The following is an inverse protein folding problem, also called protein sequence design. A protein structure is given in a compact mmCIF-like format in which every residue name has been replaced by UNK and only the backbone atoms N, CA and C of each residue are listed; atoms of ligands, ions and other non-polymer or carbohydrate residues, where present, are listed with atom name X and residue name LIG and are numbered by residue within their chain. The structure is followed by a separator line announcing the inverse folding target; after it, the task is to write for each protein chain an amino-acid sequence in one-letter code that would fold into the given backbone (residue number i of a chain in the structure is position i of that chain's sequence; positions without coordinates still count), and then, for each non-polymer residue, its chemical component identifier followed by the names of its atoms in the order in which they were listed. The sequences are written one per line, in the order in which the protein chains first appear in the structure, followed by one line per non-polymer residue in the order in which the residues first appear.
data_IF_649735890092
#
_entry.id   IF_649735890092
#
_cell.length_a   1.000
_cell.length_b   1.000
_cell.length_c   1.000
_cell.angle_alpha   90.00
_cell.angle_beta   90.00
_cell.angle_gamma   90.00
#
_symmetry.space_group_name_H-M   'P 1'
#
loop_
_entity.id
_entity.type
_entity.pdbx_description
1 polymer ?
#
# COMPACT_ATOMS: atom_id res chain seq x y z
N UNK A 1 -42.08 -39.77 -14.22
CA UNK A 1 -40.70 -39.00 -14.84
C UNK A 1 -40.59 -37.73 -13.32
N UNK A 2 -39.56 -38.47 -12.89
CA UNK A 2 -39.20 -37.53 -11.85
C UNK A 2 -37.96 -36.78 -11.20
N UNK A 3 -37.31 -35.97 -10.60
CA UNK A 3 -36.91 -34.98 -10.94
C UNK A 3 -35.44 -35.33 -10.40
N UNK A 4 -34.64 -34.57 -11.28
CA UNK A 4 -33.31 -34.40 -10.25
C UNK A 4 -32.12 -32.95 -10.78
N UNK A 5 -32.69 -32.38 -9.65
CA UNK A 5 -31.93 -31.21 -9.38
C UNK A 5 -31.60 -31.17 -7.87
N UNK A 6 -30.27 -31.20 -7.21
CA UNK A 6 -30.14 -31.28 -6.62
C UNK A 6 -28.26 -31.73 -6.30
N UNK A 7 -27.07 -31.03 -6.69
CA UNK A 7 -25.85 -31.19 -6.48
C UNK A 7 -24.76 -29.99 -6.71
N UNK A 8 -25.18 -28.76 -6.59
CA UNK A 8 -23.98 -27.42 -6.78
C UNK A 8 -24.65 -26.40 -5.42
N UNK A 9 -24.33 -26.75 -4.40
CA UNK A 9 -23.77 -26.02 -2.97
C UNK A 9 -23.20 -26.42 -1.47
N UNK A 10 -22.07 -27.19 -2.09
CA UNK A 10 -20.77 -27.64 -1.23
C UNK A 10 -19.54 -27.00 -1.12
N UNK A 11 -19.54 -26.07 -1.97
CA UNK A 11 -17.95 -25.59 -2.34
C UNK A 11 -17.78 -24.10 -2.70
N UNK A 12 -19.14 -23.37 -1.64
CA UNK A 12 -18.73 -21.93 -1.29
C UNK A 12 -18.15 -21.52 0.17
N UNK A 13 -18.51 -22.27 1.15
CA UNK A 13 -18.16 -22.21 2.37
C UNK A 13 -16.70 -22.17 2.63
N UNK A 14 -15.87 -23.20 1.93
CA UNK A 14 -14.41 -23.41 1.96
C UNK A 14 -13.50 -22.29 1.65
N UNK A 15 -13.98 -21.38 0.74
CA UNK A 15 -13.40 -19.97 0.60
C UNK A 15 -13.31 -18.98 1.38
N UNK A 16 -14.11 -18.42 2.46
CA UNK A 16 -14.44 -17.89 3.57
C UNK A 16 -13.29 -17.82 4.59
N UNK A 17 -12.86 -18.90 5.30
CA UNK A 17 -12.23 -19.08 6.16
C UNK A 17 -10.34 -18.97 5.89
N UNK A 18 -10.06 -19.13 4.07
CA UNK A 18 -8.71 -18.87 3.72
C UNK A 18 -8.13 -17.26 4.06
N UNK A 19 -9.15 -16.44 3.83
CA UNK A 19 -8.55 -15.35 3.87
C UNK A 19 -7.97 -14.31 5.36
N UNK A 20 -9.14 -15.13 5.96
CA UNK A 20 -8.56 -14.68 7.58
C UNK A 20 -6.94 -15.18 7.94
N UNK A 21 -6.50 -16.52 7.46
CA UNK A 21 -5.27 -16.76 8.00
C UNK A 21 -4.58 -15.93 7.05
N UNK A 22 -4.06 -15.78 5.78
CA UNK A 22 -3.56 -15.23 5.15
C UNK A 22 -3.05 -13.35 5.39
N UNK A 23 -4.06 -13.01 6.09
CA UNK A 23 -4.05 -11.60 6.74
C UNK A 23 -2.89 -11.93 8.24
N UNK A 24 -3.27 -12.81 8.74
CA UNK A 24 -2.63 -13.10 10.11
C UNK A 24 -1.03 -12.91 9.85
N UNK A 25 -0.62 -13.71 9.03
CA UNK A 25 0.51 -14.37 8.19
C UNK A 25 1.43 -13.23 7.82
N UNK A 26 0.83 -11.96 7.39
CA UNK A 26 1.02 -10.80 6.63
C UNK A 26 1.02 -10.24 8.13
N UNK A 27 0.35 -9.92 9.02
CA UNK A 27 0.95 -8.87 10.13
C UNK A 27 1.67 -9.43 11.12
N UNK A 28 2.03 -11.07 10.93
CA UNK A 28 3.35 -11.41 11.73
C UNK A 28 4.71 -11.04 10.76
N UNK A 29 4.61 -11.02 9.71
CA UNK A 29 5.80 -11.10 9.31
C UNK A 29 5.97 -9.38 9.24
N UNK A 30 5.01 -8.65 9.30
CA UNK A 30 5.66 -6.94 9.37
C UNK A 30 6.21 -6.71 10.83
N UNK A 31 6.00 -7.66 11.83
CA UNK A 31 6.45 -7.71 13.29
C UNK A 31 7.59 -8.12 13.36
N UNK A 32 8.33 -8.98 12.67
CA UNK A 32 9.84 -9.78 12.82
C UNK A 32 10.55 -8.72 12.18
N UNK A 33 10.55 -7.88 11.43
CA UNK A 33 11.52 -7.19 10.60
C UNK A 33 11.51 -6.05 11.41
N UNK A 34 11.22 -5.60 12.94
CA UNK A 34 11.24 -4.34 13.61
C UNK A 34 12.77 -4.90 13.91
N UNK A 35 13.04 -6.01 14.72
CA UNK A 35 14.18 -6.17 15.39
C UNK A 35 15.37 -6.35 15.14
N UNK A 36 15.75 -5.99 13.97
CA UNK A 36 16.58 -6.43 13.08
C UNK A 36 17.83 -5.66 12.73
N UNK A 37 17.79 -4.38 13.44
CA UNK A 37 18.67 -3.44 14.27
C UNK A 37 19.68 -3.59 15.77
N UNK A 38 20.87 -3.56 15.47
CA UNK A 38 21.79 -3.70 16.46
C UNK A 38 22.54 -4.48 17.11
N UNK A 39 23.34 -5.11 16.88
CA UNK A 39 24.13 -6.02 17.68
C UNK A 39 25.97 -5.38 16.47
N UNK A 40 26.49 -4.59 16.64
CA UNK A 40 27.88 -3.74 16.34
C UNK A 40 28.68 -4.35 17.74
N UNK A 41 29.26 -5.02 18.21
CA UNK A 41 29.51 -4.79 19.43
C UNK A 41 30.72 -3.71 19.24
N UNK A 42 30.88 -3.04 20.38
CA UNK A 42 32.25 -2.16 20.64
C UNK A 42 33.66 -3.21 21.46
N UNK A 43 34.40 -3.56 20.68
CA UNK A 43 35.96 -3.52 21.19
C UNK A 43 36.36 -2.56 22.46
N UNK A 44 37.15 -3.24 23.68
CA UNK A 44 37.45 -2.10 24.88
C UNK A 44 38.92 -2.13 24.66
N UNK A 45 39.46 -0.93 24.65
CA UNK A 45 40.70 -1.07 25.56
C UNK A 45 42.14 -0.61 24.91
N UNK A 46 42.38 0.69 24.36
CA UNK A 46 43.21 1.49 25.00
C UNK A 46 44.12 2.75 24.42
N UNK A 47 44.02 4.02 24.83
CA UNK A 47 44.70 4.78 25.00
C UNK A 47 44.78 5.87 25.33
N UNK A 48 45.12 6.83 26.67
CA UNK A 48 46.00 7.58 26.92
C UNK A 48 45.56 8.82 27.05
N UNK A 49 44.70 9.54 28.33
CA UNK A 49 45.17 10.68 28.64
C UNK A 49 45.63 11.72 27.79
N UNK A 50 45.09 12.93 27.26
CA UNK A 50 45.51 14.32 27.25
C UNK A 50 44.66 15.36 27.80
N UNK A 51 45.28 16.04 28.85
CA UNK A 51 44.71 17.42 29.41
C UNK A 51 44.67 18.15 28.67
N UNK A 52 43.70 18.84 28.09
CA UNK A 52 43.23 20.09 27.45
C UNK A 52 42.90 20.97 28.68
N UNK A 53 43.01 21.79 29.33
CA UNK A 53 42.21 22.98 29.85
C UNK A 53 41.46 24.12 29.05
N UNK A 54 39.82 23.91 29.04
CA UNK A 54 38.53 24.84 28.43
C UNK A 54 38.45 25.91 29.09
N UNK A 55 39.26 26.84 28.26
CA UNK A 55 39.13 28.41 28.67
C UNK A 55 37.49 28.76 28.95
N UNK A 56 37.15 29.46 29.99
CA UNK A 56 35.51 30.29 29.99
C UNK A 56 35.61 31.55 28.78
N UNK A 57 34.78 31.02 28.06
CA UNK A 57 34.26 32.09 27.23
C UNK A 57 32.87 32.11 27.42
N UNK A 58 32.73 33.72 27.49
CA UNK A 58 31.30 34.05 27.55
C UNK A 58 30.41 34.52 26.60
N UNK A 59 29.04 33.60 26.36
CA UNK A 59 28.29 33.58 25.52
C UNK A 59 28.05 34.85 24.59
N UNK A 60 28.18 34.97 23.63
CA UNK A 60 27.88 36.42 22.54
C UNK A 60 25.84 36.56 22.77
N UNK A 61 26.04 37.74 23.35
CA UNK A 61 24.26 38.71 23.86
C UNK A 61 24.68 38.58 21.77
N UNK A 62 23.51 37.86 21.69
CA UNK A 62 22.84 38.21 20.49
C UNK A 62 21.74 38.84 20.33
N UNK A 63 21.72 40.45 19.92
CA UNK A 63 20.61 41.08 20.13
C UNK A 63 19.46 40.35 18.88
N UNK A 64 18.30 40.15 19.55
CA UNK A 64 17.08 39.83 18.53
C UNK A 64 16.43 41.25 17.94
N UNK A 65 16.98 41.66 16.36
CA UNK A 65 16.71 42.46 15.77
C UNK A 65 15.32 41.57 15.20
N UNK A 66 13.93 42.15 15.48
CA UNK A 66 12.71 42.71 15.15
C UNK A 66 12.77 42.77 13.68
N UNK A 67 11.95 41.48 12.92
CA UNK A 67 12.17 41.36 11.99
C UNK A 67 10.46 41.39 11.65
N UNK A 68 9.96 42.82 11.00
CA UNK A 68 8.73 43.77 11.27
C UNK A 68 7.88 42.26 9.86
N UNK A 69 7.66 42.11 9.38
CA UNK A 69 5.95 41.94 8.94
C UNK A 69 6.12 42.44 7.62
N UNK A 70 6.56 41.50 7.12
CA UNK A 70 6.31 41.11 5.32
C UNK A 70 5.32 40.31 5.06
N UNK A 71 4.08 40.73 5.02
CA UNK A 71 2.83 40.03 4.09
C UNK A 71 3.68 38.29 3.44
N UNK A 72 2.05 38.00 4.13
CA UNK A 72 2.17 36.31 3.84
C UNK A 72 1.47 36.20 2.74
N UNK A 73 2.26 36.91 1.50
CA UNK A 73 1.71 36.76 -0.12
C UNK A 73 2.20 34.73 0.49
N UNK A 74 0.89 34.38 -0.12
CA UNK A 74 0.68 32.84 -0.68
C UNK A 74 1.39 33.20 -1.83
N UNK A 75 2.63 32.69 -1.73
CA UNK A 75 3.57 32.14 -3.01
C UNK A 75 2.76 31.24 -3.43
N UNK A 76 2.21 31.35 -4.67
CA UNK A 76 2.04 29.95 -5.43
C UNK A 76 3.11 29.03 -5.72
N UNK A 77 2.77 27.88 -4.25
CA UNK A 77 3.63 26.64 -4.39
C UNK A 77 3.58 26.33 -5.48
N UNK A 78 4.30 26.08 -6.60
CA UNK A 78 4.66 25.49 -8.34
C UNK A 78 3.39 24.81 -8.02
N UNK A 79 2.62 24.91 -8.58
CA UNK A 79 1.84 23.52 -9.19
C UNK A 79 2.73 23.14 -10.62
N UNK A 80 4.13 22.92 -9.99
CA UNK A 80 4.60 21.96 -10.67
C UNK A 80 4.62 20.94 -11.00
N UNK A 81 3.63 20.90 -12.24
CA UNK A 81 2.88 19.30 -12.81
C UNK A 81 2.68 18.10 -12.03
N UNK A 82 1.79 17.87 -11.35
CA UNK A 82 1.27 16.79 -10.56
C UNK A 82 1.09 16.02 -12.24
N UNK A 83 0.36 16.58 -13.46
CA UNK A 83 0.39 15.69 -14.64
C UNK A 83 1.72 15.16 -14.71
N UNK A 84 2.44 15.89 -14.96
CA UNK A 84 4.11 14.84 -15.23
C UNK A 84 4.85 14.11 -14.47
N UNK A 85 4.28 13.46 -13.19
CA UNK A 85 4.20 12.55 -12.69
C UNK A 85 3.12 11.60 -12.71
N UNK A 86 2.44 11.64 -13.37
CA UNK A 86 1.54 10.65 -13.99
C UNK A 86 1.31 10.24 -14.88
N UNK A 87 1.97 11.41 -16.05
CA UNK A 87 1.55 11.05 -17.53
C UNK A 87 1.72 9.48 -17.93
N UNK A 88 3.06 8.74 -17.33
CA UNK A 88 3.91 7.61 -17.86
C UNK A 88 2.15 6.34 -16.83
N UNK A 89 1.48 6.76 -16.22
CA UNK A 89 0.90 5.77 -15.91
C UNK A 89 -0.03 4.72 -16.29
N UNK A 90 0.01 3.73 -15.90
CA UNK A 90 -0.72 2.94 -17.01
C UNK A 90 -1.61 2.55 -16.05
N UNK A 91 -1.67 1.94 -14.89
CA UNK A 91 -2.50 1.50 -13.61
C UNK A 91 -3.54 3.04 -12.83
N UNK A 92 -3.56 4.08 -12.78
CA UNK A 92 -4.46 5.03 -12.65
C UNK A 92 -4.44 5.92 -13.92
N UNK A 93 -5.80 7.20 -13.93
CA UNK A 93 -5.92 8.38 -14.76
C UNK A 93 -6.79 9.07 -14.36
N UNK A 94 -6.28 10.48 -14.17
CA UNK A 94 -6.31 11.20 -13.43
C UNK A 94 -8.11 11.53 -13.18
N UNK A 95 -9.15 11.30 -13.95
CA UNK A 95 -9.86 10.99 -13.62
C UNK A 95 -10.37 10.27 -12.30
N UNK A 96 -9.50 9.24 -11.76
CA UNK A 96 -9.49 8.78 -10.45
C UNK A 96 -9.26 9.43 -9.22
N UNK A 97 -8.34 10.88 -9.43
CA UNK A 97 -7.31 11.82 -8.14
C UNK A 97 -8.40 11.60 -7.41
N UNK A 98 -9.55 12.11 -7.19
CA UNK A 98 -10.69 12.43 -6.43
C UNK A 98 -11.62 11.34 -5.86
N UNK A 99 -10.85 10.14 -6.04
CA UNK A 99 -11.55 8.97 -5.39
C UNK A 99 -10.91 9.00 -4.28
N UNK A 100 -9.58 8.67 -4.04
CA UNK A 100 -8.75 8.37 -2.91
C UNK A 100 -7.63 9.67 -2.12
N UNK A 101 -6.92 10.10 -1.36
CA UNK A 101 -5.86 11.02 -0.87
C UNK A 101 -4.87 10.67 -2.26
N UNK A 102 -4.80 12.07 -2.25
CA UNK A 102 -3.70 12.55 -3.51
C UNK A 102 -2.06 11.70 -2.89
N UNK A 103 -2.02 11.55 -1.91
CA UNK A 103 -0.64 11.26 -1.77
C UNK A 103 -0.65 9.31 -2.29
N UNK A 104 -2.18 8.87 -1.71
CA UNK A 104 -2.41 7.34 -2.93
C UNK A 104 -2.25 7.50 -3.91
N UNK A 105 -2.91 8.40 -4.52
CA UNK A 105 -3.03 8.61 -6.08
C UNK A 105 -1.40 8.63 -6.82
N UNK A 106 -0.90 9.55 -6.27
CA UNK A 106 0.34 9.89 -7.03
C UNK A 106 1.38 8.28 -6.21
N UNK A 107 1.38 7.65 -5.34
CA UNK A 107 1.89 6.58 -5.08
C UNK A 107 1.49 5.52 -6.09
N UNK A 108 0.22 5.32 -6.06
CA UNK A 108 0.24 4.18 -7.20
C UNK A 108 0.37 4.33 -8.75
N UNK A 109 0.54 5.70 -8.98
CA UNK A 109 0.80 6.39 -10.49
C UNK A 109 2.51 5.37 -10.78
N UNK A 110 2.99 5.35 -9.43
CA UNK A 110 4.48 4.84 -9.39
C UNK A 110 4.46 3.38 -9.46
N UNK A 111 3.70 2.77 -9.41
CA UNK A 111 3.29 1.33 -9.52
C UNK A 111 2.69 0.84 -11.21
N UNK A 112 3.88 -0.10 -11.96
CA UNK A 112 3.66 -0.92 -13.25
C UNK A 112 3.37 -2.32 -12.79
N UNK A 113 2.16 -2.87 -13.92
CA UNK A 113 1.74 -4.12 -13.87
C UNK A 113 3.13 -5.26 -14.15
N UNK A 114 2.91 -6.21 -13.43
CA UNK A 114 3.48 -7.19 -13.54
C UNK A 114 3.06 -8.62 -13.13
N UNK A 115 4.46 -9.93 -13.51
CA UNK A 115 3.98 -11.10 -13.05
C UNK A 115 4.49 -11.67 -12.12
N UNK A 116 3.97 -12.59 -11.49
CA UNK A 116 4.84 -13.24 -10.30
C UNK A 116 5.72 -14.19 -11.09
N UNK A 117 7.05 -14.13 -10.80
CA UNK A 117 7.98 -14.74 -11.48
C UNK A 117 8.76 -15.92 -10.26
N UNK A 118 9.57 -16.71 -9.82
CA UNK A 118 10.19 -17.89 -9.53
C UNK A 118 10.55 -16.93 -8.32
N UNK A 119 11.29 -15.54 -8.23
CA UNK A 119 12.30 -15.38 -7.25
C UNK A 119 10.88 -14.72 -6.14
N UNK A 120 9.67 -14.13 -6.84
CA UNK A 120 9.03 -13.34 -5.76
C UNK A 120 8.01 -14.80 -4.89
N UNK A 121 8.40 -16.10 -5.02
CA UNK A 121 7.68 -16.83 -4.45
C UNK A 121 8.07 -17.07 -2.72
N UNK A 122 8.55 -15.96 -1.87
CA UNK A 122 8.46 -16.20 -0.71
C UNK A 122 7.33 -15.70 0.11
N UNK A 123 7.09 -16.04 1.31
CA UNK A 123 6.03 -15.79 2.46
C UNK A 123 5.05 -16.45 2.20
N UNK A 124 3.91 -15.15 1.73
CA UNK A 124 2.31 -15.33 1.57
C UNK A 124 2.22 -15.73 -0.06
N UNK A 125 3.34 -15.12 -0.88
CA UNK A 125 3.55 -15.68 -2.05
C UNK A 125 3.61 -17.34 -3.09
N UNK A 126 4.18 -18.00 -1.65
CA UNK A 126 4.60 -19.43 -1.99
C UNK A 126 3.93 -20.35 -2.64
N UNK A 127 2.46 -20.11 -2.03
CA UNK A 127 1.43 -20.97 -2.47
C UNK A 127 0.64 -20.48 -4.15
N UNK A 128 1.01 -19.40 -4.57
CA UNK A 128 0.51 -18.88 -5.70
C UNK A 128 1.20 -19.04 -7.14
N UNK A 129 0.52 -19.15 -8.24
CA UNK A 129 0.69 -19.91 -9.33
C UNK A 129 2.04 -18.34 -9.96
N UNK A 130 3.04 -19.18 -10.70
CA UNK A 130 4.14 -17.99 -11.60
C UNK A 130 2.97 -17.53 -12.33
N UNK A 131 3.24 -16.45 -12.88
CA UNK A 131 2.58 -15.77 -13.90
C UNK A 131 1.42 -14.86 -13.36
N UNK A 132 0.90 -15.14 -11.69
CA UNK A 132 -0.02 -14.13 -11.21
C UNK A 132 0.03 -12.85 -11.16
N UNK A 133 -1.25 -12.40 -12.02
CA UNK A 133 -0.57 -10.68 -11.97
C UNK A 133 -0.51 -10.16 -10.86
N UNK A 134 0.12 -8.80 -10.30
CA UNK A 134 0.49 -7.95 -9.96
C UNK A 134 1.26 -6.50 -10.12
N UNK A 135 1.82 -5.94 -8.96
CA UNK A 135 2.41 -4.63 -9.77
C UNK A 135 3.58 -4.69 -9.00
N UNK A 136 4.36 -4.08 -9.53
CA UNK A 136 5.45 -3.87 -9.03
C UNK A 136 5.78 -1.98 -9.18
N UNK A 137 6.94 -1.19 -8.44
CA UNK A 137 7.31 -0.23 -8.44
C UNK A 137 8.37 0.05 -9.51
N UNK A 138 8.22 1.36 -10.59
CA UNK A 138 8.73 2.01 -11.72
C UNK A 138 9.81 1.89 -11.84
N UNK A 139 10.48 1.94 -10.67
CA UNK A 139 12.19 2.49 -10.23
C UNK A 139 12.89 1.41 -10.07
N UNK A 140 12.23 0.51 -9.31
CA UNK A 140 13.18 -0.39 -8.66
C UNK A 140 13.26 -2.21 -9.33
N UNK A 141 11.81 -2.30 -10.39
CA UNK A 141 11.41 -3.12 -10.98
C UNK A 141 10.77 -4.18 -9.78
N UNK A 142 10.79 -3.50 -8.39
CA UNK A 142 10.83 -4.31 -7.31
C UNK A 142 11.70 -5.63 -6.89
N UNK A 143 13.21 -4.83 -6.38
CA UNK A 143 14.13 -6.41 -6.70
C UNK A 143 13.70 -7.51 -5.35
N UNK A 144 13.93 -8.05 -5.28
CA UNK A 144 13.17 -9.48 -4.55
C UNK A 144 13.24 -9.30 -3.22
N UNK A 145 11.95 -9.23 -2.63
CA UNK A 145 11.66 -9.17 -1.65
C UNK A 145 11.01 -7.77 -0.91
N UNK A 146 11.27 -6.57 -2.04
CA UNK A 146 10.57 -5.46 -1.49
C UNK A 146 9.71 -4.82 -3.03
N UNK A 147 8.88 -3.93 -2.87
CA UNK A 147 8.05 -3.53 -4.11
C UNK A 147 6.96 -3.87 -4.75
N UNK A 148 7.10 -5.04 -4.98
CA UNK A 148 5.96 -5.87 -5.51
C UNK A 148 4.94 -6.21 -4.88
N UNK A 149 3.66 -6.47 -4.95
CA UNK A 149 2.54 -6.77 -4.59
C UNK A 149 1.77 -7.54 -5.71
N UNK A 150 1.15 -8.39 -4.83
CA UNK A 150 0.68 -9.35 -5.86
C UNK A 150 -1.06 -9.72 -5.04
N UNK A 151 -1.67 -9.07 -4.96
CA UNK A 151 -3.45 -8.73 -4.76
C UNK A 151 -3.85 -10.11 -5.08
N UNK A 152 -4.46 -11.31 -4.14
CA UNK A 152 -5.55 -12.21 -5.35
C UNK A 152 -6.81 -11.71 -4.93
N UNK A 153 -6.88 -10.51 -4.59
CA UNK A 153 -8.90 -9.94 -5.07
C UNK A 153 -8.79 -8.58 -4.74
N UNK A 154 -9.77 -7.71 -5.69
CA UNK A 154 -9.82 -6.49 -5.03
C UNK A 154 -9.96 -6.06 -3.84
N UNK A 155 -10.77 -7.04 -2.78
CA UNK A 155 -10.48 -6.71 -1.56
C UNK A 155 -9.54 -6.91 -0.86
N UNK A 156 -8.18 -7.76 -1.04
CA UNK A 156 -7.05 -8.06 -0.83
C UNK A 156 -6.44 -6.27 -0.87
N UNK A 157 -6.82 -5.71 -2.46
CA UNK A 157 -6.10 -4.64 -2.93
C UNK A 157 -6.33 -3.22 -2.72
N UNK A 158 -7.75 -3.23 -1.92
CA UNK A 158 -8.27 -2.15 -1.36
C UNK A 158 -8.01 -1.98 0.40
N UNK A 159 -7.33 -3.52 0.76
CA UNK A 159 -6.76 -3.17 2.29
C UNK A 159 -5.94 -2.26 2.32
N UNK A 160 -6.48 -1.31 3.40
CA UNK A 160 -5.43 -0.22 3.84
C UNK A 160 -3.86 -0.49 3.98
N UNK A 161 -3.41 -1.61 4.55
CA UNK A 161 -2.27 -2.14 4.75
C UNK A 161 -1.58 -2.14 3.32
N UNK A 162 -2.27 -2.54 2.85
CA UNK A 162 -1.45 -2.55 1.24
C UNK A 162 -1.36 -1.43 0.41
N UNK A 163 -2.39 0.01 0.68
CA UNK A 163 -2.43 0.97 0.41
C UNK A 163 -0.90 1.59 0.97
N UNK A 164 -0.94 1.78 2.25
CA UNK A 164 0.43 2.23 3.27
C UNK A 164 1.78 1.60 2.83
N UNK A 165 1.67 0.16 2.66
CA UNK A 165 3.25 -0.36 2.18
C UNK A 165 3.54 0.31 0.82
N UNK A 166 2.73 0.33 0.23
CA UNK A 166 2.90 0.71 -1.48
C UNK A 166 3.16 2.64 -1.23
N UNK A 167 2.23 3.19 -0.32
CA UNK A 167 3.03 4.53 -0.16
C UNK A 167 4.52 4.91 0.76
N UNK A 168 4.55 3.94 2.24
CA UNK A 168 6.03 3.67 2.89
C UNK A 168 6.75 3.21 1.51
N UNK A 169 6.62 2.31 1.15
CA UNK A 169 7.69 2.01 0.23
C UNK A 169 8.60 2.78 -1.04
N UNK A 170 7.75 3.58 -1.66
CA UNK A 170 7.95 4.74 -2.94
C UNK A 170 8.22 6.01 -1.71
N UNK A 171 7.70 6.80 -0.67
CA UNK A 171 8.81 7.80 0.00
C UNK A 171 9.76 7.50 0.99
N UNK A 172 9.96 6.07 1.22
CA UNK A 172 11.12 6.29 1.87
C UNK A 172 11.80 5.13 1.77
N UNK A 173 11.48 3.79 1.17
CA UNK A 173 12.23 3.07 1.26
C UNK A 173 12.87 2.44 -0.16
N UNK A 174 12.69 2.87 -1.48
CA UNK A 174 12.87 2.96 -3.03
C UNK A 174 13.87 3.79 -2.91
N UNK A 175 15.17 3.36 -3.21
CA UNK A 175 16.29 4.21 -3.10
C UNK A 175 16.44 4.60 -4.84
N UNK A 176 15.49 3.60 -5.80
CA UNK A 176 15.95 3.64 -6.84
C UNK A 176 14.63 5.45 -7.56
N UNK A 177 13.93 5.64 -6.30
CA UNK A 177 12.88 6.60 -6.81
C UNK A 177 13.37 7.88 -6.79
N UNK A 178 12.72 8.60 -7.62
CA UNK A 178 13.69 9.75 -8.03
C UNK A 178 13.16 11.30 -6.85
N UNK A 179 14.37 11.71 -6.03
CA UNK A 179 13.92 12.49 -4.87
C UNK A 179 12.51 13.41 -5.32
N UNK A 180 12.33 14.10 -6.60
CA UNK A 180 10.75 14.53 -6.45
C UNK A 180 9.51 13.70 -6.32
N UNK A 181 9.64 12.95 -6.51
CA UNK A 181 8.05 11.77 -6.46
C UNK A 181 8.12 11.38 -5.00
N UNK A 182 9.40 11.42 -4.53
CA UNK A 182 9.62 10.91 -2.94
C UNK A 182 9.02 12.24 -1.98
N UNK A 183 9.85 13.07 -2.07
CA UNK A 183 9.18 14.36 -1.49
C UNK A 183 7.55 14.79 -1.75
N UNK A 184 7.24 14.58 -3.00
CA UNK A 184 6.12 14.99 -3.46
C UNK A 184 5.09 14.16 -2.20
N UNK A 185 5.13 12.80 -2.59
CA UNK A 185 4.59 11.98 -1.51
C UNK A 185 4.37 12.55 -0.28
N UNK A 186 5.72 12.76 0.68
CA UNK A 186 5.59 12.69 1.77
C UNK A 186 4.94 14.43 2.20
N UNK A 187 4.93 14.95 1.02
CA UNK A 187 4.20 16.51 1.44
C UNK A 187 2.84 16.40 1.35
N UNK A 188 2.66 15.44 0.71
CA UNK A 188 0.83 14.93 0.58
C UNK A 188 0.71 14.55 1.63
N UNK A 189 1.14 13.47 2.04
CA UNK A 189 1.17 13.34 3.49
C UNK A 189 1.10 13.97 4.57
N UNK A 190 1.85 14.71 4.74
CA UNK A 190 2.07 15.95 5.55
C UNK A 190 0.55 16.46 5.50
N UNK A 191 0.39 16.99 4.37
CA UNK A 191 -1.08 18.01 4.08
C UNK A 191 -1.99 17.13 4.33
N UNK A 192 -2.13 15.68 4.28
CA UNK A 192 -3.23 15.28 4.31
C UNK A 192 -3.64 15.05 6.05
N UNK A 193 -2.58 15.14 7.01
CA UNK A 193 -2.39 14.79 8.38
C UNK A 193 -2.71 15.84 9.09
N UNK A 194 -2.87 17.57 8.23
CA UNK A 194 -2.90 18.58 8.40
C UNK A 194 -4.45 18.45 8.21
N UNK A 195 -4.96 18.46 7.26
CA UNK A 195 -6.27 18.33 6.89
C UNK A 195 -7.19 17.36 7.40
N UNK A 196 -6.54 16.59 8.14
CA UNK A 196 -7.38 15.76 8.89
C UNK A 196 -7.55 15.90 10.09
N UNK A 197 -6.68 17.08 10.63
CA UNK A 197 -6.93 17.51 11.91
C UNK A 197 -8.13 18.65 12.06
N UNK A 198 -8.19 19.26 10.73
CA UNK A 198 -8.68 20.53 10.81
C UNK A 198 -10.65 19.97 10.16
N UNK A 199 -10.86 18.77 9.30
CA UNK A 199 -11.68 18.49 8.82
C UNK A 199 -12.37 17.47 9.69
N UNK A 200 -13.04 17.29 10.29
CA UNK A 200 -13.99 15.99 10.73
C UNK A 200 -14.74 15.34 9.61
N UNK A 201 -15.14 16.05 8.39
CA UNK A 201 -15.68 15.01 7.44
C UNK A 201 -14.80 13.91 7.19
N UNK A 202 -15.94 12.86 7.67
CA UNK A 202 -15.64 11.19 7.20
C UNK A 202 -15.25 11.57 5.62
N UNK A 203 -14.10 10.99 5.20
CA UNK A 203 -14.30 10.37 3.66
C UNK A 203 -15.29 9.85 3.23
N UNK A 204 -15.85 10.49 1.41
CA UNK A 204 -17.02 9.89 1.36
C UNK A 204 -16.74 8.40 0.81
N UNK A 205 -17.78 7.89 1.95
CA UNK A 205 -17.67 6.34 1.83
C UNK A 205 -18.07 5.81 0.52
N UNK A 206 -17.22 4.69 -0.19
CA UNK A 206 -17.47 3.86 -1.36
C UNK A 206 -16.68 4.73 -2.51
N UNK A 207 -15.87 5.94 -2.28
CA UNK A 207 -15.09 6.52 -3.59
C UNK A 207 -14.07 5.36 -3.57
N UNK A 208 -13.38 5.49 -2.75
CA UNK A 208 -12.06 4.34 -2.47
C UNK A 208 -12.53 2.86 -3.11
N UNK A 209 -13.81 2.39 -3.03
CA UNK A 209 -13.93 1.11 -3.69
C UNK A 209 -13.75 1.35 -4.81
N UNK A 210 -14.46 2.46 -5.70
CA UNK A 210 -14.66 2.76 -7.01
C UNK A 210 -13.19 2.89 -7.48
N UNK A 211 -12.30 3.73 -6.83
CA UNK A 211 -10.72 3.67 -7.33
C UNK A 211 -10.08 2.36 -7.55
N UNK A 212 -10.12 1.53 -6.79
CA UNK A 212 -9.55 0.10 -6.41
C UNK A 212 -10.03 -1.01 -7.45
N UNK A 213 -11.44 -0.78 -7.63
CA UNK A 213 -12.07 -1.39 -9.02
C UNK A 213 -11.45 -1.46 -10.28
N UNK A 214 -11.50 0.20 -10.84
CA UNK A 214 -10.96 0.55 -11.75
C UNK A 214 -9.43 0.19 -12.11
N UNK A 215 -8.52 0.31 -10.94
CA UNK A 215 -6.90 -0.33 -10.66
C UNK A 215 -7.05 -1.72 -11.45
N UNK A 216 -8.01 -2.76 -10.58
CA UNK A 216 -8.10 -3.67 -10.65
C UNK A 216 -8.23 -4.31 -12.14
N UNK A 217 -9.68 -4.09 -12.73
CA UNK A 217 -10.07 -3.82 -14.13
C UNK A 217 -8.33 -3.38 -14.66
N UNK A 218 -7.49 -2.24 -14.76
CA UNK A 218 -6.74 -2.00 -15.83
C UNK A 218 -5.77 -3.11 -14.84
N UNK A 219 -5.22 -3.72 -13.97
CA UNK A 219 -4.57 -4.72 -13.76
C UNK A 219 -4.48 -5.66 -14.42
N UNK A 220 -6.05 -6.59 -14.95
CA UNK A 220 -6.31 -7.70 -15.68
C UNK A 220 -6.42 -7.50 -17.02
N UNK A 221 -6.71 -6.18 -17.41
CA UNK A 221 -7.01 -5.95 -19.07
C UNK A 221 -6.16 -5.77 -19.64
N UNK A 222 -4.83 -6.01 -19.14
CA UNK A 222 -3.82 -5.75 -19.99
C UNK A 222 -3.26 -7.55 -20.66
N UNK A 223 -3.68 -8.40 -19.89
CA UNK A 223 -3.79 -9.48 -20.78
C UNK A 223 -4.49 -9.40 -21.38
N UNK A 224 -5.34 -9.41 -22.18
CA UNK A 224 -6.02 -9.39 -22.99
C UNK A 224 -5.51 -8.97 -24.92
N UNK A 225 -4.84 -7.63 -24.51
CA UNK A 225 -4.50 -6.84 -25.18
C UNK A 225 -3.18 -7.67 -25.94
N UNK A 226 -2.40 -8.66 -24.68
CA UNK A 226 -0.81 -9.18 -25.48
C UNK A 226 -1.37 -10.46 -26.48
N UNK A 227 -1.75 -10.99 -26.15
CA UNK A 227 -2.38 -12.49 -26.87
C UNK A 227 -3.08 -12.62 -28.22
N UNK A 228 -3.44 -10.97 -28.62
CA UNK A 228 -3.66 -10.83 -29.99
C UNK A 228 -2.96 -10.40 -31.08
N UNK A 229 -1.90 -9.68 -30.70
CA UNK A 229 -0.84 -9.19 -31.16
C UNK A 229 0.37 -10.25 -32.07
N UNK A 230 0.32 -11.75 -31.10
CA UNK A 230 1.58 -12.53 -30.72
C UNK A 230 0.25 -14.26 -31.56
N UNK A 231 -0.54 -13.71 -32.34
CA UNK A 231 -1.40 -15.00 -32.83
C UNK A 231 -1.14 -14.47 -34.59
N UNK A 232 -1.04 -13.45 -34.94
CA UNK A 232 -0.95 -13.13 -36.70
C UNK A 232 0.30 -13.67 -37.21
N UNK A 233 1.47 -14.07 -36.07
CA UNK A 233 2.56 -13.92 -37.40
C UNK A 233 3.24 -16.26 -36.99
N UNK A 234 1.97 -16.85 -37.16
CA UNK A 234 2.24 -18.26 -37.06
C UNK A 234 1.04 -18.67 -38.46
N UNK A 235 0.77 -18.32 -39.46
CA UNK A 235 -0.28 -18.89 -40.15
C UNK A 235 0.54 -18.31 -41.68
N UNK A 236 1.19 -18.10 -42.01
CA UNK A 236 1.53 -18.05 -43.26
C UNK A 236 2.53 -19.39 -43.99
N UNK A 237 1.85 -20.63 -44.12
CA UNK A 237 1.73 -21.50 -45.12
C UNK A 237 1.03 -22.76 -44.92
N UNK A 238 -0.18 -22.38 -45.32
CA UNK A 238 -1.03 -23.75 -46.20
C UNK A 238 -1.87 -23.26 -46.69
N UNK A 239 -2.07 -23.92 -47.99
CA UNK A 239 -3.33 -23.46 -48.82
C UNK A 239 -4.62 -23.70 -49.05
N UNK A 240 -5.49 -23.03 -49.41
CA UNK A 240 -6.90 -23.34 -50.36
C UNK A 240 -7.58 -23.80 -49.92
N UNK A 241 -9.25 -23.86 -49.10
CA UNK A 241 -10.22 -24.55 -50.08
C UNK A 241 -11.39 -23.70 -48.83
N UNK A 242 -12.20 -23.34 -49.81
CA UNK A 242 -14.13 -23.00 -49.81
C UNK A 242 -14.57 -23.23 -48.55
N UNK A 243 -15.87 -22.71 -49.21
CA UNK A 243 -17.42 -22.51 -48.67
C UNK A 243 -17.63 -21.50 -47.48
N UNK A 244 -18.35 -20.31 -48.34
CA UNK A 244 -19.60 -19.89 -47.37
C UNK A 244 -20.55 -21.17 -46.52
N UNK A 245 -21.21 -20.10 -45.68
CA UNK A 245 -22.66 -19.98 -45.88
C UNK A 245 -22.96 -18.71 -44.75
N UNK A 246 -23.92 -18.19 -45.53
CA UNK A 246 -25.11 -17.17 -44.68
C UNK A 246 -25.42 -17.92 -44.00
N UNK A 247 -25.68 -16.75 -43.02
CA UNK A 247 -27.14 -17.11 -41.85
C UNK A 247 -26.98 -16.23 -40.99
N UNK A 248 -28.28 -15.66 -41.07
CA UNK A 248 -28.26 -14.46 -40.47
C UNK A 248 -29.38 -14.94 -39.38
N UNK A 249 -28.96 -14.88 -37.25
CA UNK A 249 -29.34 -15.40 -37.14
C UNK A 249 -29.67 -13.97 -35.65
N UNK A 250 -30.39 -13.10 -35.69
CA UNK A 250 -31.18 -12.04 -34.57
C UNK A 250 -30.59 -12.41 -33.29
N UNK A 251 -29.77 -12.19 -32.81
CA UNK A 251 -29.43 -11.88 -31.36
C UNK A 251 -30.48 -10.32 -30.29
N UNK A 252 -31.72 -11.00 -29.82
CA UNK A 252 -32.16 -10.45 -29.07
C UNK A 252 -31.47 -10.18 -28.08
N UNK A 253 -30.84 -8.39 -27.74
CA UNK A 253 -31.17 -7.70 -26.55
C UNK A 253 -31.94 -7.82 -25.96
N UNK A 254 -31.93 -8.81 -24.56
CA UNK A 254 -32.45 -9.38 -23.53
C UNK A 254 -31.61 -8.09 -22.40
N UNK A 255 -32.41 -6.96 -22.08
CA UNK A 255 -32.37 -6.27 -21.08
C UNK A 255 -32.24 -6.92 -19.37
N UNK A 256 -30.84 -6.93 -19.32
CA UNK A 256 -30.35 -6.73 -17.96
C UNK A 256 -30.66 -6.22 -16.81
N UNK A 257 -32.29 -6.52 -16.46
CA UNK A 257 -32.92 -6.02 -15.07
C UNK A 257 -31.71 -6.19 -13.97
N UNK A 258 -31.42 -5.34 -12.70
CA UNK A 258 -30.82 -5.48 -11.87
C UNK A 258 -32.12 -5.75 -10.64
N UNK A 259 -31.76 -6.49 -10.31
CA UNK A 259 -32.61 -7.32 -9.23
C UNK A 259 -32.17 -6.88 -8.06
N UNK A 260 -32.80 -5.43 -7.44
CA UNK A 260 -32.87 -5.15 -5.96
C UNK A 260 -33.11 -6.16 -4.92
N UNK A 261 -32.02 -7.06 -4.57
CA UNK A 261 -32.46 -8.14 -3.47
C UNK A 261 -32.81 -7.59 -1.94
N UNK A 262 -33.59 -7.16 -1.51
CA UNK A 262 -33.83 -6.29 0.20
C UNK A 262 -34.02 -7.76 0.69
N UNK A 263 -32.45 -8.41 0.73
CA UNK A 263 -32.21 -9.28 2.20
C UNK A 263 -32.57 -9.20 3.55
N UNK A 264 -33.74 -8.56 3.99
CA UNK A 264 -33.92 -8.21 5.30
C UNK A 264 -33.15 -9.62 6.26
N UNK A 265 -32.29 -9.46 7.09
CA UNK A 265 -31.69 -10.79 7.60
C UNK A 265 -32.39 -10.36 9.40
N UNK A 266 -33.34 -10.80 9.21
CA UNK A 266 -33.79 -10.81 10.95
C UNK A 266 -32.83 -11.49 11.81
N UNK A 267 -32.70 -10.45 13.23
CA UNK A 267 -31.58 -10.68 14.00
C UNK A 267 -31.81 -12.14 14.96
N UNK A 268 -31.05 -12.58 14.70
CA UNK A 268 -30.73 -14.19 15.58
C UNK A 268 -29.89 -13.67 16.93
N UNK A 269 -30.42 -13.50 17.63
CA UNK A 269 -29.63 -13.47 19.35
C UNK A 269 -29.62 -14.77 19.80
N UNK A 270 -27.86 -14.73 19.32
CA UNK A 270 -26.82 -15.83 20.47
C UNK A 270 -25.82 -14.98 20.84
N UNK A 271 -25.73 -14.37 21.66
CA UNK A 271 -24.70 -14.16 22.66
C UNK A 271 -23.63 -15.30 23.16
N UNK A 272 -22.88 -15.19 22.16
CA UNK A 272 -21.67 -16.15 22.40
C UNK A 272 -20.69 -15.25 23.71
N UNK A 273 -20.29 -15.48 24.42
CA UNK A 273 -19.50 -14.92 25.88
C UNK A 273 -17.88 -14.80 24.74
N UNK A 274 -17.81 -13.44 24.67
CA UNK A 274 -16.15 -13.33 24.68
C UNK A 274 -15.49 -13.38 25.53
N UNK A 275 -14.53 -14.19 25.65
CA UNK A 275 -13.65 -14.08 27.05
C UNK A 275 -13.09 -12.58 27.33
N UNK A 276 -13.55 -12.42 28.53
CA UNK A 276 -12.68 -10.91 28.65
C UNK A 276 -10.79 -11.25 28.42
N UNK A 277 -10.48 -10.79 28.05
CA UNK A 277 -9.02 -10.93 27.99
C UNK A 277 -8.92 -9.72 28.91
N UNK A 278 -8.29 -10.28 30.05
CA UNK A 278 -7.49 -9.28 30.93
C UNK A 278 -6.77 -7.86 30.28
N UNK A 279 -7.27 -6.73 31.05
CA UNK A 279 -6.55 -5.66 31.29
C UNK A 279 -5.18 -5.74 31.40
N UNK A 280 -4.05 -5.80 30.42
CA UNK A 280 -2.48 -5.73 30.49
C UNK A 280 -2.13 -4.41 31.38
N UNK A 281 -1.30 -4.45 32.24
CA UNK A 281 -1.37 -3.43 33.23
C UNK A 281 -0.16 -2.49 32.46
N UNK A 282 -0.81 -0.70 32.45
CA UNK A 282 -0.16 0.12 31.95
C UNK A 282 1.22 -0.11 32.54
N UNK A 283 2.29 -0.17 32.33
CA UNK A 283 3.78 0.11 32.69
C UNK A 283 3.74 1.48 33.35
N UNK A 284 3.48 2.74 34.34
CA UNK A 284 3.33 3.45 34.98
C UNK A 284 5.13 3.74 35.10
N UNK A 285 5.65 4.52 34.60
CA UNK A 285 6.75 5.61 35.05
C UNK A 285 7.55 4.92 36.47
N UNK A 286 8.54 4.33 35.79
CA UNK A 286 10.04 4.29 37.31
C UNK A 286 11.14 5.41 35.98
N UNK A 287 10.89 6.55 36.40
CA UNK A 287 11.79 7.45 36.60
C UNK A 287 12.11 8.54 37.49
N UNK A 288 12.77 7.66 38.70
CA UNK A 288 13.19 8.63 39.95
C UNK A 288 14.20 7.59 40.75
N UNK A 289 15.15 8.41 41.00
CA UNK A 289 15.80 8.01 42.11
C UNK A 289 17.42 7.28 41.59
N UNK A 290 18.14 8.12 41.08
CA UNK A 290 19.81 7.92 41.43
C UNK A 290 20.28 8.96 41.07
N UNK A 291 21.08 9.84 42.53
CA UNK A 291 22.15 11.18 42.28
C UNK A 291 21.56 11.65 43.71
N UNK A 292 22.35 11.22 44.45
CA UNK A 292 22.91 12.07 45.88
C UNK A 292 23.81 10.98 46.41
N UNK A 293 25.08 10.62 46.00
CA UNK A 293 25.69 10.26 47.00
C UNK A 293 27.19 10.49 46.22
N UNK A 294 27.80 11.65 46.57
CA UNK A 294 29.29 12.27 46.23
C UNK A 294 29.81 13.46 46.83
N UNK A 295 29.95 14.02 48.03
CA UNK A 295 30.67 14.54 48.58
C UNK A 295 30.56 14.48 49.91
N UNK A 296 32.11 13.40 50.64
CA UNK A 296 32.53 13.57 51.78
C UNK A 296 33.78 12.60 51.54
N UNK A 297 34.88 13.43 50.95
CA UNK A 297 36.50 12.90 51.50
C UNK A 297 37.24 13.78 50.73
N UNK A 298 37.44 15.26 51.43
CA UNK A 298 39.03 15.52 51.29
C UNK A 298 38.92 16.77 52.99
N UNK A 299 39.87 15.76 53.73
CA UNK A 299 40.41 16.19 54.55
C UNK A 299 41.76 14.93 54.76
#
# INVERSE_FOLDING_TARGET
MMNQTSKCNANLSKNKERDTEEVACFLLSLKHNSDRSATVSPDPEQNQVEVIQTSNHKPPQFSFASLSDSSIGSKPYASSNFDDLIIDSNLVYPKDRDLVPDALFVAMAQMNPCTLTHADRVGCYKAREIGFVGMSCKFCGGQPGFGRFFPASIRSLAQTTTSQTIMKHIAGKCRFCPPQVRNTVLDLQREQALRESMSSGRPRYGSRKIFFQRVWARLHDVKDAIDEDNKTIATADESASNSTPSGTDDISLSSISFGEEDGGISAGLLRQKRPRFGMLPTQENKRAKYGEEASLQRL
#
